data_IF_600090757782
#
_entry.id   IF_600090757782
#
_cell.length_a   1.000
_cell.length_b   1.000
_cell.length_c   1.000
_cell.angle_alpha   90.00
_cell.angle_beta   90.00
_cell.angle_gamma   90.00
#
_symmetry.space_group_name_H-M   'P 1'
#
loop_
_entity.id
_entity.type
_entity.pdbx_description
1 polymer ?
#
# COMPACT_ATOMS: atom_id res chain seq x y z
N UNK A 1 33.93 -62.28 11.52
CA UNK A 1 34.01 -60.73 10.74
C UNK A 1 35.50 -60.31 10.82
N UNK A 2 36.34 -60.79 12.01
CA UNK A 2 38.01 -60.47 12.01
C UNK A 2 38.38 -61.47 10.81
N UNK A 3 38.38 -62.49 11.17
CA UNK A 3 39.06 -63.94 10.43
C UNK A 3 39.06 -63.59 9.06
N UNK A 4 37.37 -62.91 8.11
CA UNK A 4 37.66 -62.29 6.92
C UNK A 4 38.14 -61.65 6.34
N UNK A 5 38.58 -60.13 7.29
CA UNK A 5 39.25 -59.03 6.75
C UNK A 5 40.52 -59.45 6.88
N UNK A 6 41.14 -60.60 7.40
CA UNK A 6 42.20 -60.72 7.50
C UNK A 6 42.85 -61.65 6.26
N UNK A 7 41.75 -62.82 6.22
CA UNK A 7 42.08 -63.23 4.39
C UNK A 7 42.25 -62.70 3.41
N UNK A 8 41.50 -61.03 3.76
CA UNK A 8 41.26 -60.29 3.08
C UNK A 8 42.81 -59.87 2.66
N UNK A 9 43.20 -58.93 3.60
CA UNK A 9 44.56 -58.67 3.94
C UNK A 9 45.62 -59.29 3.65
N UNK A 10 45.86 -60.84 3.14
CA UNK A 10 46.37 -61.60 3.25
C UNK A 10 46.49 -62.04 1.57
N UNK A 11 45.02 -62.02 1.08
CA UNK A 11 44.97 -61.90 0.01
C UNK A 11 45.75 -61.04 -1.20
N UNK A 12 45.08 -59.75 -0.54
CA UNK A 12 45.90 -59.04 -1.54
C UNK A 12 47.54 -58.33 -1.38
N UNK A 13 48.13 -59.05 0.11
CA UNK A 13 49.20 -59.04 -0.29
C UNK A 13 50.31 -60.34 -0.93
N UNK A 14 49.73 -61.58 -0.86
CA UNK A 14 50.20 -62.40 -1.25
C UNK A 14 49.78 -62.53 -2.87
N UNK A 15 49.00 -61.99 -3.63
CA UNK A 15 48.89 -62.03 -4.82
C UNK A 15 49.77 -61.06 -5.60
N UNK A 16 50.39 -61.91 -6.74
CA UNK A 16 51.46 -61.25 -7.88
C UNK A 16 50.65 -59.97 -8.43
N UNK A 17 49.39 -60.01 -8.72
CA UNK A 17 49.14 -59.10 -10.29
C UNK A 17 48.64 -58.18 -9.40
N UNK A 18 47.95 -58.57 -7.48
CA UNK A 18 47.48 -57.48 -7.00
C UNK A 18 48.40 -56.21 -5.98
N UNK A 19 49.55 -57.28 -5.32
CA UNK A 19 50.57 -56.62 -4.41
C UNK A 19 50.71 -55.47 -4.31
N UNK A 20 50.84 -54.83 -5.25
CA UNK A 20 51.04 -53.40 -5.71
C UNK A 20 50.22 -52.50 -5.26
N UNK A 21 48.85 -53.07 -4.93
CA UNK A 21 47.64 -52.28 -4.65
C UNK A 21 47.14 -52.48 -3.85
N UNK A 22 47.62 -53.11 -2.48
CA UNK A 22 47.42 -53.71 -1.53
C UNK A 22 46.86 -52.83 -0.57
N UNK A 23 47.76 -51.98 -0.33
CA UNK A 23 47.47 -50.78 0.18
C UNK A 23 46.04 -49.78 -0.19
N UNK A 24 45.55 -50.38 -1.41
CA UNK A 24 44.50 -49.37 -2.14
C UNK A 24 43.43 -49.94 -2.10
N UNK A 25 43.23 -51.22 -1.79
CA UNK A 25 42.32 -52.19 -2.11
C UNK A 25 41.65 -53.26 -0.89
N UNK A 26 40.85 -53.75 -0.73
CA UNK A 26 39.73 -54.10 0.13
C UNK A 26 38.65 -53.31 1.12
N UNK A 27 37.91 -54.00 2.45
CA UNK A 27 36.74 -53.68 2.77
C UNK A 27 37.29 -52.05 3.35
N UNK A 28 38.56 -52.47 4.18
CA UNK A 28 38.33 -51.55 5.13
C UNK A 28 39.31 -50.14 4.40
N UNK A 29 40.07 -50.18 3.52
CA UNK A 29 40.29 -48.91 2.04
C UNK A 29 39.08 -48.55 1.77
N UNK A 30 37.96 -49.59 1.32
CA UNK A 30 36.66 -48.71 0.44
C UNK A 30 36.05 -48.01 2.06
N UNK A 31 35.96 -48.61 3.15
CA UNK A 31 35.40 -47.86 4.24
C UNK A 31 36.18 -46.61 4.56
N UNK A 32 37.34 -46.25 4.44
CA UNK A 32 37.83 -44.90 5.01
C UNK A 32 37.58 -44.38 3.65
N UNK A 33 37.79 -44.97 2.07
CA UNK A 33 37.58 -43.72 1.52
C UNK A 33 35.54 -43.29 1.47
N UNK A 34 34.73 -44.28 1.34
CA UNK A 34 33.44 -43.79 1.66
C UNK A 34 33.12 -43.06 2.67
N UNK A 35 34.00 -43.07 3.94
CA UNK A 35 33.71 -42.07 5.11
C UNK A 35 34.39 -40.86 4.65
N UNK A 36 35.45 -40.95 3.88
CA UNK A 36 36.01 -39.55 3.61
C UNK A 36 35.24 -38.48 2.29
N UNK A 37 34.68 -39.51 1.43
CA UNK A 37 33.95 -39.19 0.41
C UNK A 37 32.08 -38.42 0.95
N UNK A 38 31.69 -39.24 1.77
CA UNK A 38 30.95 -38.68 2.68
C UNK A 38 30.89 -37.93 3.14
N UNK A 39 31.69 -37.27 4.37
CA UNK A 39 32.17 -36.10 4.84
C UNK A 39 32.51 -35.41 3.39
N UNK A 40 33.31 -35.18 3.12
CA UNK A 40 33.50 -34.36 1.44
C UNK A 40 31.83 -33.50 0.77
N UNK A 41 31.24 -34.81 1.24
CA UNK A 41 29.68 -33.99 0.24
C UNK A 41 28.69 -33.62 1.63
N UNK A 42 29.56 -33.94 2.47
CA UNK A 42 28.53 -33.44 3.54
C UNK A 42 28.82 -31.87 3.95
N UNK A 43 30.23 -31.78 3.65
CA UNK A 43 30.73 -30.49 3.94
C UNK A 43 30.50 -29.23 2.79
N UNK A 44 30.11 -30.04 1.76
CA UNK A 44 29.59 -29.16 0.22
C UNK A 44 28.22 -28.74 0.72
N UNK A 45 27.39 -29.94 1.37
CA UNK A 45 25.95 -29.22 1.20
C UNK A 45 25.61 -28.51 2.27
N UNK A 46 26.21 -28.27 3.09
CA UNK A 46 25.77 -27.41 4.74
C UNK A 46 25.72 -26.56 4.25
N UNK A 47 26.46 -25.49 3.83
CA UNK A 47 26.35 -23.86 3.32
C UNK A 47 25.15 -23.67 2.33
N UNK A 48 25.00 -24.79 1.16
CA UNK A 48 23.59 -24.56 0.88
C UNK A 48 22.13 -24.85 1.73
N UNK A 49 22.64 -25.89 2.81
CA UNK A 49 21.23 -26.49 3.35
C UNK A 49 21.24 -25.39 3.89
N UNK A 50 22.48 -24.16 4.68
CA UNK A 50 21.95 -23.54 6.15
C UNK A 50 21.21 -22.23 4.84
N UNK A 51 21.83 -21.83 3.84
CA UNK A 51 21.29 -20.77 3.19
C UNK A 51 19.42 -20.77 3.03
N UNK A 52 19.27 -21.87 2.38
CA UNK A 52 17.84 -22.76 2.23
C UNK A 52 17.18 -22.42 3.50
N UNK A 53 17.21 -22.77 4.63
CA UNK A 53 17.12 -22.55 5.69
C UNK A 53 16.90 -20.89 6.22
N UNK A 54 17.98 -20.09 5.80
CA UNK A 54 17.87 -18.74 6.66
C UNK A 54 17.04 -18.31 5.47
N UNK A 55 16.94 -18.06 4.04
CA UNK A 55 15.84 -17.65 3.01
C UNK A 55 14.18 -18.01 3.73
N UNK A 56 14.52 -19.50 3.94
CA UNK A 56 12.97 -19.93 4.50
C UNK A 56 12.38 -19.12 5.96
N UNK A 57 13.46 -18.91 6.24
CA UNK A 57 13.18 -17.79 7.98
C UNK A 57 12.90 -16.53 7.58
N UNK A 58 13.81 -15.99 6.61
CA UNK A 58 13.03 -14.12 6.07
C UNK A 58 11.76 -14.64 5.81
N UNK A 59 11.15 -15.60 4.51
CA UNK A 59 10.40 -15.60 3.71
C UNK A 59 9.01 -15.98 4.92
N UNK A 60 8.81 -16.67 5.90
CA UNK A 60 8.24 -16.82 6.76
C UNK A 60 8.14 -15.69 7.62
N UNK A 61 9.22 -15.03 8.10
CA UNK A 61 9.32 -13.65 8.79
C UNK A 61 8.16 -12.95 8.48
N UNK A 62 8.86 -11.93 7.02
CA UNK A 62 7.84 -11.58 6.44
C UNK A 62 6.46 -11.70 6.41
N UNK A 63 5.83 -13.18 6.10
CA UNK A 63 5.03 -13.32 5.92
C UNK A 63 4.06 -13.18 7.60
N UNK A 64 4.95 -13.11 8.42
CA UNK A 64 3.83 -13.07 10.22
C UNK A 64 4.05 -11.63 10.10
N UNK A 65 4.99 -11.06 9.73
CA UNK A 65 4.92 -9.28 9.69
C UNK A 65 3.59 -8.86 8.72
N UNK A 66 3.10 -9.51 7.61
CA UNK A 66 2.10 -9.14 7.26
C UNK A 66 0.49 -9.69 7.84
N UNK A 67 1.16 -11.09 8.72
CA UNK A 67 -0.46 -11.36 8.94
C UNK A 67 -0.81 -10.37 10.52
N UNK A 68 0.84 -10.03 10.35
CA UNK A 68 -0.03 -9.25 12.21
C UNK A 68 0.47 -10.16 13.33
N UNK A 69 0.10 -9.46 14.32
CA UNK A 69 1.06 -10.01 15.84
C UNK A 69 -0.37 -10.45 16.40
N UNK A 70 0.06 -11.80 17.21
CA UNK A 70 -1.15 -12.89 17.22
C UNK A 70 -1.96 -12.16 18.78
N UNK A 71 -3.14 -12.27 18.57
CA UNK A 71 -4.06 -11.82 19.29
C UNK A 71 -4.38 -12.53 20.60
N UNK A 72 -4.10 -12.11 21.85
CA UNK A 72 -4.28 -12.92 23.06
C UNK A 72 -6.19 -13.07 23.09
N UNK A 73 -6.18 -14.45 23.72
CA UNK A 73 -7.68 -14.94 23.92
C UNK A 73 -8.10 -14.10 25.30
N UNK A 74 -7.16 -13.49 26.28
CA UNK A 74 -8.00 -13.38 26.92
C UNK A 74 -8.57 -11.51 26.89
N UNK A 75 -10.02 -11.38 27.20
CA UNK A 75 -10.72 -10.64 26.99
C UNK A 75 -10.37 -9.02 26.86
N UNK A 76 -9.14 -8.65 28.14
CA UNK A 76 -8.54 -7.18 28.75
C UNK A 76 -7.52 -7.27 27.71
N UNK A 77 -6.93 -8.08 27.01
CA UNK A 77 -5.61 -8.05 25.90
C UNK A 77 -6.43 -7.91 24.24
N UNK A 78 -7.77 -8.42 23.98
CA UNK A 78 -8.33 -7.97 22.85
C UNK A 78 -8.69 -6.49 22.65
N UNK A 79 -9.53 -6.13 24.03
CA UNK A 79 -9.87 -4.86 23.74
C UNK A 79 -8.22 -3.33 24.22
N UNK A 80 -7.21 -4.40 24.67
CA UNK A 80 -6.58 -3.38 24.04
C UNK A 80 -6.01 -3.21 23.02
N UNK A 81 -5.87 -4.39 21.86
CA UNK A 81 -5.48 -4.63 20.65
C UNK A 81 -6.65 -3.55 19.96
N UNK A 82 -7.22 -3.91 20.30
CA UNK A 82 -8.63 -3.19 19.35
C UNK A 82 -8.17 -1.51 19.55
N UNK A 83 -8.06 -1.36 20.61
CA UNK A 83 -7.80 0.28 21.58
C UNK A 83 -6.21 1.10 20.32
N UNK A 84 -5.63 -0.16 20.04
CA UNK A 84 -4.26 0.54 19.36
C UNK A 84 -4.29 0.21 17.94
N UNK A 85 -5.43 -0.53 17.46
CA UNK A 85 -5.72 -0.36 15.85
C UNK A 85 -7.03 0.56 15.85
N UNK A 86 -7.40 1.00 16.54
CA UNK A 86 -8.03 2.16 16.77
C UNK A 86 -7.00 3.84 16.69
N UNK A 87 -6.27 3.70 17.23
CA UNK A 87 -5.08 4.82 17.29
C UNK A 87 -4.02 4.60 16.16
N UNK A 88 -3.90 3.54 15.55
CA UNK A 88 -3.04 3.35 14.35
C UNK A 88 -3.67 3.92 13.40
N UNK A 89 -5.03 3.58 13.35
CA UNK A 89 -5.91 4.17 12.66
C UNK A 89 -6.15 5.81 12.55
N UNK A 90 -6.20 6.62 13.54
CA UNK A 90 -6.77 7.49 13.85
C UNK A 90 -5.46 8.81 13.48
N UNK A 91 -4.00 7.89 13.75
CA UNK A 91 -2.82 8.55 13.20
C UNK A 91 -2.65 8.71 12.26
N UNK A 92 -2.81 7.36 11.50
CA UNK A 92 -3.15 7.43 9.82
C UNK A 92 -3.73 8.08 9.06
N UNK A 93 -4.70 8.36 9.39
CA UNK A 93 -5.83 8.74 8.70
C UNK A 93 -5.31 10.12 9.33
N UNK A 94 -5.02 10.73 10.25
CA UNK A 94 -4.89 12.44 10.09
C UNK A 94 -3.47 12.61 9.37
N UNK A 95 -1.94 12.14 9.02
CA UNK A 95 -1.73 12.10 8.38
C UNK A 95 -2.00 11.94 6.69
N UNK A 96 -3.11 11.64 6.68
CA UNK A 96 -3.72 11.09 5.23
C UNK A 96 -4.46 12.77 5.17
N UNK A 97 -5.09 13.35 6.28
CA UNK A 97 -5.76 14.30 5.97
C UNK A 97 -5.10 15.73 5.63
N UNK A 98 -3.76 15.70 6.69
CA UNK A 98 -2.64 16.68 6.71
C UNK A 98 -2.10 16.78 5.41
N UNK A 99 -2.22 16.07 4.44
CA UNK A 99 -1.47 16.11 3.26
C UNK A 99 0.02 14.69 2.85
N UNK A 100 -0.04 13.98 3.62
CA UNK A 100 1.47 13.49 3.62
C UNK A 100 1.33 12.09 2.73
N UNK A 101 -0.25 11.86 2.32
CA UNK A 101 -0.54 10.86 0.61
C UNK A 101 -1.48 11.49 0.17
N UNK A 102 -1.40 11.32 -1.34
CA UNK A 102 -1.63 11.90 -2.18
C UNK A 102 -3.70 12.39 -2.12
N UNK A 103 -4.46 11.83 -0.79
CA UNK A 103 -5.88 12.26 -0.52
C UNK A 103 -6.24 13.51 -0.10
N UNK A 104 -5.14 13.94 0.93
CA UNK A 104 -5.84 15.34 1.18
C UNK A 104 -5.35 16.46 0.36
N UNK A 105 -4.50 16.45 -0.14
CA UNK A 105 -3.83 17.20 -0.99
C UNK A 105 -4.87 17.46 -2.20
N UNK A 106 -5.28 16.70 -2.82
CA UNK A 106 -6.26 16.23 -3.87
C UNK A 106 -7.75 17.23 -3.68
N UNK A 107 -8.25 17.11 -2.19
CA UNK A 107 -8.81 18.36 -1.53
C UNK A 107 -8.69 19.53 -1.89
N UNK A 108 -7.46 19.64 -1.17
CA UNK A 108 -7.14 21.00 -1.30
C UNK A 108 -7.23 21.45 -3.07
N UNK A 109 -6.38 20.80 -4.01
CA UNK A 109 -6.42 21.16 -5.45
C UNK A 109 -7.89 21.25 -5.86
N UNK A 110 -9.19 20.85 -5.03
CA UNK A 110 -10.33 21.00 -5.59
C UNK A 110 -10.78 22.46 -4.96
N UNK A 111 -10.21 22.67 -3.98
CA UNK A 111 -11.12 24.24 -3.17
C UNK A 111 -10.36 25.26 -3.31
N UNK A 112 -9.14 25.30 -3.85
CA UNK A 112 -7.98 25.69 -3.84
C UNK A 112 -7.93 26.10 -5.47
N UNK A 113 -7.95 25.71 -6.50
CA UNK A 113 -8.15 25.88 -8.50
C UNK A 113 -9.15 25.67 -8.81
N UNK A 114 -10.31 24.14 -8.91
CA UNK A 114 -10.99 24.02 -9.37
C UNK A 114 -12.03 25.08 -9.08
N UNK A 115 -12.74 24.93 -7.76
CA UNK A 115 -13.76 25.92 -7.34
C UNK A 115 -13.54 27.37 -7.76
N UNK A 116 -12.06 28.02 -7.45
CA UNK A 116 -12.15 29.78 -8.13
C UNK A 116 -12.17 30.05 -9.51
N UNK A 117 -11.26 28.46 -10.52
CA UNK A 117 -11.46 28.54 -11.41
C UNK A 117 -12.77 28.58 -12.04
N UNK A 118 -14.00 27.43 -11.45
CA UNK A 118 -15.37 27.61 -12.24
C UNK A 118 -15.96 28.58 -11.93
N UNK A 119 -15.36 29.30 -10.69
CA UNK A 119 -16.31 30.70 -10.03
C UNK A 119 -16.06 31.90 -11.15
N UNK A 120 -14.95 31.87 -11.40
CA UNK A 120 -14.31 32.72 -12.93
C UNK A 120 -15.24 32.38 -13.95
N UNK A 121 -15.31 31.10 -14.36
CA UNK A 121 -15.81 31.21 -16.05
C UNK A 121 -17.79 31.13 -15.53
N UNK A 122 -18.03 31.53 -14.68
CA UNK A 122 -19.96 31.57 -14.35
C UNK A 122 -20.01 32.83 -15.44
N UNK A 123 -21.13 32.88 -16.31
CA UNK A 123 -21.51 33.92 -17.15
C UNK A 123 -21.90 34.85 -16.26
N UNK A 124 -21.77 35.87 -15.26
CA UNK A 124 -22.18 36.49 -14.67
C UNK A 124 -22.33 37.64 -15.28
N UNK A 125 -20.99 38.47 -15.92
CA UNK A 125 -20.99 39.58 -16.90
C UNK A 125 -22.15 39.67 -17.58
N UNK A 126 -22.18 38.86 -18.68
CA UNK A 126 -23.40 38.59 -19.38
C UNK A 126 -24.94 38.68 -19.03
N UNK A 127 -25.38 37.75 -17.50
CA UNK A 127 -26.29 38.26 -16.87
C UNK A 127 -26.55 39.29 -15.92
N UNK A 128 -25.27 40.36 -15.70
CA UNK A 128 -25.57 41.57 -15.15
C UNK A 128 -25.29 42.95 -16.42
N UNK A 129 -25.02 42.56 -17.74
CA UNK A 129 -25.30 43.30 -18.65
C UNK A 129 -26.42 44.59 -18.49
N UNK A 130 -26.49 45.50 -19.16
CA UNK A 130 -26.94 46.50 -18.69
C UNK A 130 -28.24 46.41 -19.14
N UNK A 131 -28.56 46.02 -20.49
CA UNK A 131 -29.81 44.92 -21.14
C UNK A 131 -30.76 44.37 -20.35
N UNK A 132 -30.25 43.61 -19.58
CA UNK A 132 -30.83 42.36 -18.85
C UNK A 132 -30.97 42.80 -17.46
N UNK A 133 -30.42 43.62 -16.78
CA UNK A 133 -30.10 44.78 -15.61
C UNK A 133 -31.66 45.11 -15.48
N UNK A 134 -31.62 46.35 -17.07
CA UNK A 134 -33.02 47.14 -17.12
C UNK A 134 -33.99 46.30 -17.72
N UNK A 135 -33.87 45.41 -18.02
CA UNK A 135 -35.13 44.49 -18.26
C UNK A 135 -36.15 43.75 -17.09
N UNK A 136 -34.66 43.19 -16.10
CA UNK A 136 -34.84 42.61 -14.40
C UNK A 136 -35.53 43.43 -13.80
N UNK A 137 -35.22 44.73 -13.92
CA UNK A 137 -35.68 45.83 -12.99
C UNK A 137 -37.09 46.14 -13.32
N UNK A 138 -37.27 46.62 -14.42
CA UNK A 138 -38.38 47.08 -15.24
C UNK A 138 -39.90 45.89 -15.30
N UNK A 139 -39.67 45.00 -15.16
CA UNK A 139 -40.22 43.68 -15.03
C UNK A 139 -40.81 43.53 -13.63
N UNK A 140 -39.71 43.33 -12.64
CA UNK A 140 -39.86 43.69 -10.85
C UNK A 140 -41.03 44.55 -10.09
N UNK A 141 -40.23 45.98 -10.81
CA UNK A 141 -40.49 46.85 -9.88
C UNK A 141 -41.30 48.27 -10.87
N UNK A 142 -41.40 47.51 -12.36
CA UNK A 142 -42.88 48.53 -13.60
C UNK A 142 -41.93 49.64 -14.25
N UNK A 143 -42.67 49.81 -14.87
CA UNK A 143 -41.78 50.97 -15.90
C UNK A 143 -41.83 52.62 -15.35
N UNK A 144 -42.39 53.06 -13.80
CA UNK A 144 -42.73 53.98 -13.54
C UNK A 144 -41.34 54.26 -12.99
N UNK A 145 -40.77 55.88 -13.33
CA UNK A 145 -39.21 55.84 -12.98
C UNK A 145 -39.62 56.13 -11.09
N UNK A 146 -38.63 55.54 -10.46
CA UNK A 146 -38.70 55.26 -8.93
C UNK A 146 -38.17 56.36 -8.62
N UNK A 147 -38.83 57.39 -7.56
CA UNK A 147 -37.83 58.38 -7.00
C UNK A 147 -37.01 57.70 -6.19
N UNK A 148 -37.19 56.88 -5.76
CA UNK A 148 -36.04 55.42 -4.62
C UNK A 148 -35.79 54.96 -5.31
N UNK A 149 -34.31 53.48 -5.34
CA UNK A 149 -34.03 52.84 -5.85
C UNK A 149 -34.66 51.54 -5.91
N UNK A 150 -34.86 50.29 -6.79
CA UNK A 150 -35.38 50.18 -7.28
C UNK A 150 -35.54 48.55 -6.41
N UNK A 151 -35.60 48.16 -5.29
CA UNK A 151 -35.44 47.14 -4.30
C UNK A 151 -35.72 45.89 -4.28
N UNK A 152 -37.23 45.85 -5.61
CA UNK A 152 -37.01 44.05 -5.91
C UNK A 152 -36.47 43.59 -6.96
N UNK A 153 -36.23 44.27 -8.16
CA UNK A 153 -35.31 44.32 -8.95
C UNK A 153 -34.35 44.02 -8.86
N UNK A 154 -33.25 44.64 -7.39
CA UNK A 154 -32.11 44.39 -7.22
C UNK A 154 -31.66 43.08 -6.06
N UNK A 155 -33.25 42.73 -5.61
CA UNK A 155 -33.21 41.22 -4.77
C UNK A 155 -33.14 40.19 -5.99
N UNK A 156 -34.23 40.76 -6.99
CA UNK A 156 -34.09 39.34 -7.54
C UNK A 156 -33.24 39.23 -9.04
N UNK A 157 -32.41 40.39 -9.04
CA UNK A 157 -31.00 39.54 -9.78
C UNK A 157 -30.33 39.36 -8.53
N UNK A 158 -30.20 39.57 -7.57
CA UNK A 158 -29.33 39.43 -6.71
C UNK A 158 -29.52 37.39 -6.57
N UNK A 159 -30.84 37.60 -6.24
CA UNK A 159 -31.38 35.76 -6.22
C UNK A 159 -30.67 34.95 -7.31
N UNK A 160 -30.86 35.58 -8.76
CA UNK A 160 -30.96 35.26 -9.86
C UNK A 160 -29.42 34.61 -10.03
N UNK A 161 -28.35 35.38 -9.48
CA UNK A 161 -27.37 35.66 -9.45
C UNK A 161 -25.90 34.46 -8.76
N UNK A 162 -26.95 34.68 -7.54
CA UNK A 162 -26.54 33.48 -6.05
C UNK A 162 -26.90 32.19 -6.91
N UNK A 163 -27.88 31.45 -7.58
CA UNK A 163 -28.12 30.49 -8.12
C UNK A 163 -27.21 30.40 -9.18
N UNK A 164 -26.46 30.79 -10.12
CA UNK A 164 -25.37 30.15 -10.76
C UNK A 164 -24.36 29.53 -9.63
N UNK A 165 -24.00 30.16 -8.74
CA UNK A 165 -22.78 29.19 -7.60
C UNK A 165 -22.78 28.15 -7.26
N UNK A 166 -24.39 27.66 -7.11
CA UNK A 166 -24.75 26.46 -6.60
C UNK A 166 -24.19 25.28 -7.42
N UNK A 167 -24.20 25.79 -8.79
CA UNK A 167 -23.54 24.27 -9.77
C UNK A 167 -21.82 24.23 -9.25
N UNK A 168 -21.73 25.00 -9.73
CA UNK A 168 -19.30 24.93 -9.14
C UNK A 168 -19.82 24.31 -7.38
N UNK A 169 -20.41 24.55 -6.77
CA UNK A 169 -20.27 24.69 -5.13
C UNK A 169 -20.83 22.92 -5.19
N UNK A 170 -22.40 22.05 -5.53
CA UNK A 170 -21.99 20.77 -5.65
C UNK A 170 -21.50 20.25 -6.51
N UNK A 171 -20.90 20.60 -7.32
CA UNK A 171 -19.35 19.65 -8.18
C UNK A 171 -18.36 19.68 -7.30
N UNK A 172 -17.87 20.62 -7.10
CA UNK A 172 -16.85 20.58 -5.60
C UNK A 172 -16.92 19.25 -4.91
N UNK A 173 -18.31 19.95 -3.84
CA UNK A 173 -18.81 18.83 -2.89
C UNK A 173 -18.45 17.44 -3.73
N UNK A 174 -19.10 17.22 -4.49
CA UNK A 174 -19.08 15.52 -4.88
C UNK A 174 -17.80 15.19 -5.68
N UNK A 175 -16.45 15.86 -5.97
CA UNK A 175 -15.36 15.69 -6.46
C UNK A 175 -14.75 15.67 -5.18
N UNK A 176 -14.78 16.20 -3.98
CA UNK A 176 -14.35 15.74 -2.78
C UNK A 176 -14.66 15.01 -1.96
N UNK A 177 -15.90 14.43 -2.08
CA UNK A 177 -16.31 13.32 -1.60
C UNK A 177 -16.01 11.85 -2.57
N UNK A 178 -16.30 11.99 -4.12
CA UNK A 178 -15.50 11.02 -4.97
C UNK A 178 -13.63 10.42 -4.35
N UNK A 179 -12.92 12.12 -4.06
CA UNK A 179 -11.81 11.72 -4.36
C UNK A 179 -11.46 11.24 -1.97
N UNK A 180 -12.49 11.38 -1.05
CA UNK A 180 -12.62 10.98 0.47
C UNK A 180 -12.76 9.04 0.07
N UNK A 181 -13.81 9.24 -0.94
CA UNK A 181 -14.23 7.45 -0.73
C UNK A 181 -12.91 6.60 -1.88
N UNK A 182 -11.85 7.59 -2.64
CA UNK A 182 -11.06 7.04 -3.35
C UNK A 182 -9.88 6.48 -2.08
N UNK A 183 -9.76 7.29 -1.21
CA UNK A 183 -8.58 7.11 0.14
C UNK A 183 -8.99 6.29 0.78
N UNK A 184 -9.92 5.04 1.07
CA UNK A 184 -10.51 4.11 1.36
C UNK A 184 -9.95 2.62 0.53
N UNK A 185 -9.68 3.03 -0.80
CA UNK A 185 -9.60 1.98 -1.85
C UNK A 185 -8.05 1.72 -2.54
N UNK A 186 -7.07 2.52 -1.74
CA UNK A 186 -5.42 2.31 -1.42
C UNK A 186 -4.75 1.95 -0.39
N UNK A 187 -4.78 0.14 -0.46
CA UNK A 187 -4.26 -0.86 0.75
C UNK A 187 -2.90 -0.87 0.21
N UNK A 188 -2.27 0.44 0.64
CA UNK A 188 -0.65 0.00 1.04
C UNK A 188 -0.40 -1.43 1.74
#
# INVERSE_FOLDING_TARGET
MITARQREREFFATSPDYRHLSSEMGSEYLAKLLSKHLESVIKARIPGIASLINRSIDELEAELDHLGRPVSIDAGAQLYTILELCRAFDQIFKEHLDGGRPGGDRIYGVFDYQLPAALKKLPLDRYLSLQNVRKVISEADGYQPHLIAPKQGYRRLIDVALNYFRGPEDASVDAAKQLAELLDEDPA
#
